data_IF_929821884653
#
_entry.id   IF_929821884653
#
_cell.length_a   1.000
_cell.length_b   1.000
_cell.length_c   1.000
_cell.angle_alpha   90.00
_cell.angle_beta   90.00
_cell.angle_gamma   90.00
#
_symmetry.space_group_name_H-M   'P 1'
#
loop_
_entity.id
_entity.type
_entity.pdbx_description
1 polymer ?
#
# COMPACT_ATOMS: atom_id res chain seq x y z
N UNK A 1 17.20 -17.56 28.20
CA UNK A 1 16.03 -16.93 27.77
C UNK A 1 16.12 -15.53 27.98
N UNK A 2 16.68 -15.20 26.18
CA UNK A 2 17.03 -14.10 25.44
C UNK A 2 15.62 -13.12 25.18
N UNK A 3 15.17 -12.27 25.97
CA UNK A 3 13.89 -11.04 25.69
C UNK A 3 14.42 -10.51 23.93
N UNK A 4 14.22 -10.90 23.01
CA UNK A 4 14.25 -10.16 21.76
C UNK A 4 13.77 -8.79 22.17
N UNK A 5 14.73 -7.95 21.87
CA UNK A 5 14.80 -6.73 22.02
C UNK A 5 13.59 -6.20 20.77
N UNK A 6 12.14 -5.55 21.48
CA UNK A 6 11.46 -4.85 20.83
C UNK A 6 12.07 -3.96 19.30
N UNK A 7 12.41 -4.55 18.38
CA UNK A 7 12.74 -3.51 17.39
C UNK A 7 11.79 -2.28 17.06
N UNK A 8 11.94 -1.17 17.57
CA UNK A 8 11.02 0.12 17.11
C UNK A 8 11.13 -0.16 15.64
N UNK A 9 9.82 -0.59 14.83
CA UNK A 9 9.66 0.10 13.40
C UNK A 9 10.10 0.97 12.76
N UNK A 10 10.90 1.20 11.50
CA UNK A 10 10.98 2.43 11.25
C UNK A 10 10.80 3.23 11.20
N UNK A 11 10.79 4.53 11.08
CA UNK A 11 9.72 5.56 11.04
C UNK A 11 9.38 6.06 9.48
N UNK A 12 9.82 5.24 8.66
CA UNK A 12 9.38 5.43 7.66
C UNK A 12 9.23 4.00 6.56
N UNK A 13 9.04 4.09 5.61
CA UNK A 13 9.10 3.08 4.39
C UNK A 13 8.76 3.83 2.82
N UNK A 14 10.52 3.19 2.54
CA UNK A 14 9.87 3.15 0.59
C UNK A 14 10.67 1.98 0.06
N UNK A 15 9.86 1.51 -1.32
CA UNK A 15 10.53 0.80 -2.14
C UNK A 15 10.82 0.88 -3.04
N UNK A 16 10.88 2.90 -3.22
CA UNK A 16 10.94 3.19 -5.09
C UNK A 16 9.32 2.73 -5.99
N UNK A 17 8.51 2.85 -5.53
CA UNK A 17 7.11 3.00 -5.97
C UNK A 17 5.83 3.05 -4.70
N UNK A 18 6.17 2.58 -3.41
CA UNK A 18 5.19 2.92 -2.17
C UNK A 18 6.29 3.81 -0.83
N UNK A 19 5.41 5.00 -0.71
CA UNK A 19 6.51 5.78 0.20
C UNK A 19 5.29 5.35 1.50
N UNK A 20 5.58 5.22 2.72
CA UNK A 20 4.89 5.63 3.94
C UNK A 20 5.56 6.45 5.03
N UNK A 21 5.16 7.60 5.67
CA UNK A 21 5.36 8.19 6.46
C UNK A 21 4.46 8.59 7.50
N UNK A 22 4.66 9.37 8.52
CA UNK A 22 3.90 9.90 9.69
C UNK A 22 2.64 10.94 8.77
N UNK A 23 2.86 11.38 8.09
CA UNK A 23 1.73 11.99 7.17
C UNK A 23 0.99 11.09 6.15
N UNK A 24 1.52 10.46 5.57
CA UNK A 24 1.06 10.22 3.98
C UNK A 24 1.68 8.75 3.78
N UNK A 25 0.90 7.97 2.61
CA UNK A 25 1.10 7.34 1.80
C UNK A 25 1.40 7.86 0.28
N UNK A 26 2.11 7.73 -0.03
CA UNK A 26 2.53 8.29 -1.38
C UNK A 26 2.47 6.87 -2.49
N UNK A 27 2.15 6.94 -3.48
CA UNK A 27 1.99 5.75 -4.64
C UNK A 27 2.37 5.96 -5.82
N UNK A 28 3.42 6.39 -6.03
CA UNK A 28 4.20 6.74 -7.43
C UNK A 28 3.55 6.03 -8.59
N UNK A 29 3.21 7.22 -9.63
CA UNK A 29 2.66 5.95 -10.86
C UNK A 29 1.87 5.61 -10.91
N UNK A 30 0.73 6.40 -10.20
CA UNK A 30 -0.59 6.39 -9.98
C UNK A 30 -1.97 6.32 -10.86
N UNK A 31 -1.52 7.79 -11.50
CA UNK A 31 -2.22 8.45 -12.76
C UNK A 31 -2.16 8.08 -13.84
N UNK A 32 -3.07 7.35 -14.83
CA UNK A 32 -2.97 7.66 -16.09
C UNK A 32 -3.45 8.58 -16.55
N UNK A 33 -2.96 9.34 -17.89
CA UNK A 33 -1.89 8.47 -18.41
C UNK A 33 -0.22 8.95 -17.82
N UNK A 34 -0.26 10.30 -16.94
CA UNK A 34 0.86 11.21 -16.58
C UNK A 34 1.79 10.18 -15.62
N UNK A 35 1.25 9.21 -15.21
CA UNK A 35 2.62 8.51 -14.33
C UNK A 35 2.64 9.52 -12.84
N UNK A 36 1.59 10.49 -12.53
CA UNK A 36 1.76 11.13 -11.43
C UNK A 36 1.67 10.50 -10.28
N UNK A 37 2.49 10.81 -9.27
CA UNK A 37 2.00 10.15 -7.90
C UNK A 37 0.39 10.89 -7.15
N UNK A 38 0.31 9.45 -6.22
CA UNK A 38 -1.15 9.84 -5.95
C UNK A 38 -0.68 10.42 -4.02
N UNK A 39 -0.69 10.97 -3.20
CA UNK A 39 -0.76 11.04 -2.14
C UNK A 39 -1.74 11.02 -0.95
N UNK A 40 -1.89 10.45 -0.22
CA UNK A 40 -3.45 9.93 0.73
C UNK A 40 -2.54 10.00 2.17
N UNK A 41 -3.63 11.23 2.52
CA UNK A 41 -2.46 11.65 3.79
C UNK A 41 -3.67 10.44 5.03
N UNK A 42 -2.48 9.75 6.33
CA UNK A 42 -3.26 8.90 7.21
C UNK A 42 -4.47 9.58 7.70
N UNK A 43 -4.67 10.39 8.30
CA UNK A 43 -6.27 10.87 8.44
C UNK A 43 -7.53 10.75 8.18
N UNK A 44 -6.93 11.25 6.41
CA UNK A 44 -7.99 10.18 5.10
C UNK A 44 -8.24 8.72 5.44
N UNK A 45 -7.27 7.75 5.79
CA UNK A 45 -7.24 6.64 6.27
C UNK A 45 -7.96 6.16 7.00
N UNK A 46 -9.44 5.51 6.92
CA UNK A 46 -9.71 4.46 7.93
C UNK A 46 -9.66 2.85 8.57
N UNK A 47 -8.91 2.34 7.36
CA UNK A 47 -8.16 1.49 7.43
C UNK A 47 -7.81 0.27 6.33
N UNK A 48 -7.54 -0.88 6.13
CA UNK A 48 -6.73 -1.50 5.07
C UNK A 48 -7.51 -3.24 5.01
N UNK A 49 -7.20 -3.29 3.92
CA UNK A 49 -7.19 -4.65 3.75
C UNK A 49 -5.67 -5.35 2.85
N UNK A 50 -5.42 -6.41 3.11
CA UNK A 50 -4.71 -7.19 3.07
C UNK A 50 -4.83 -8.09 2.70
N UNK A 51 -4.60 -8.76 1.10
CA UNK A 51 -4.74 -10.07 0.45
C UNK A 51 -3.85 -10.61 -0.31
N UNK A 52 -3.31 -12.19 -0.06
CA UNK A 52 -2.10 -12.84 -0.41
C UNK A 52 -2.99 -13.07 -2.15
N UNK A 53 -1.99 -12.62 -3.14
CA UNK A 53 -1.97 -12.57 -4.86
C UNK A 53 -1.62 -14.01 -5.14
N UNK A 54 -3.15 -14.84 -5.34
CA UNK A 54 -2.87 -16.27 -5.84
C UNK A 54 -2.03 -16.30 -6.89
N UNK A 55 -1.64 -17.52 -7.19
CA UNK A 55 -1.06 -17.88 -8.01
C UNK A 55 -1.30 -17.68 -9.30
N UNK A 56 -2.41 -17.28 -10.14
CA UNK A 56 -2.86 -17.65 -11.55
C UNK A 56 -4.00 -16.19 -11.72
N UNK A 57 -4.06 -15.84 -10.62
CA UNK A 57 -5.80 -14.61 -11.70
C UNK A 57 -5.41 -13.06 -11.33
N UNK A 58 -4.35 -12.47 -10.67
CA UNK A 58 -4.85 -11.25 -10.62
C UNK A 58 -3.35 -10.71 -10.62
N UNK A 59 -1.90 -11.65 -10.76
CA UNK A 59 -0.48 -10.92 -10.93
C UNK A 59 0.10 -10.30 -11.73
N UNK A 60 -0.98 -10.06 -12.89
CA UNK A 60 -0.75 -10.03 -14.39
C UNK A 60 -0.87 -8.74 -14.68
N UNK A 61 -1.62 -7.73 -13.57
CA UNK A 61 -2.45 -6.91 -13.97
C UNK A 61 -1.23 -5.39 -13.94
N UNK A 62 -0.64 -4.97 -14.49
CA UNK A 62 0.38 -3.26 -14.20
C UNK A 62 -0.39 -2.41 -13.99
N UNK A 63 -1.42 -1.88 -14.29
CA UNK A 63 -1.98 -0.60 -13.69
C UNK A 63 -3.52 -0.55 -14.43
N UNK A 64 -4.28 0.07 -13.05
CA UNK A 64 -5.24 0.35 -13.24
C UNK A 64 -6.37 -0.41 -12.64
N UNK A 65 -7.91 -0.77 -12.89
CA UNK A 65 -8.48 -1.60 -12.33
C UNK A 65 -9.10 -2.80 -13.04
N UNK A 66 -8.95 -4.06 -12.51
CA UNK A 66 -10.03 -4.70 -13.19
C UNK A 66 -11.11 -5.19 -12.48
N UNK A 67 -11.84 -4.57 -11.75
CA UNK A 67 -12.91 -4.90 -10.37
C UNK A 67 -14.17 -3.97 -10.34
N UNK A 68 -13.63 -2.69 -11.32
CA UNK A 68 -14.34 -1.32 -10.89
C UNK A 68 -14.43 -1.30 -9.40
N UNK A 69 -13.52 -1.67 -8.59
CA UNK A 69 -13.71 -1.17 -6.94
C UNK A 69 -12.25 -0.92 -6.56
N UNK A 70 -11.24 -1.49 -7.23
CA UNK A 70 -9.50 -1.24 -6.80
C UNK A 70 -9.31 -0.40 -8.18
N UNK A 71 -8.04 0.61 -7.72
CA UNK A 71 -7.45 1.18 -8.82
C UNK A 71 -5.93 0.97 -8.28
N UNK A 72 -4.94 0.52 -9.32
CA UNK A 72 -3.58 0.33 -8.91
C UNK A 72 -2.79 1.30 -9.87
N UNK A 73 -1.88 1.88 -9.07
CA UNK A 73 -0.43 2.48 -9.86
C UNK A 73 0.46 1.63 -10.70
N UNK A 74 0.69 1.94 -11.48
CA UNK A 74 1.64 1.26 -12.80
C UNK A 74 3.46 0.74 -11.90
N UNK A 75 2.93 -0.78 -11.96
CA UNK A 75 3.64 -1.34 -11.19
C UNK A 75 4.55 -2.66 -11.94
N UNK A 76 5.10 -2.39 -12.42
CA UNK A 76 5.87 -3.40 -13.66
C UNK A 76 6.56 -4.39 -12.39
N UNK A 77 6.92 -4.66 -11.82
CA UNK A 77 7.17 -5.28 -10.78
C UNK A 77 6.11 -6.44 -10.16
N UNK A 78 5.09 -6.47 -10.20
CA UNK A 78 3.53 -6.83 -10.09
C UNK A 78 3.51 -8.50 -9.77
N UNK A 79 4.18 -8.67 -10.70
CA UNK A 79 4.38 -10.21 -11.03
C UNK A 79 5.23 -11.38 -10.00
N UNK A 80 6.20 -10.18 -8.74
CA UNK A 80 6.92 -10.78 -8.27
C UNK A 80 6.32 -10.28 -7.09
N UNK A 81 5.57 -9.29 -6.53
CA UNK A 81 4.70 -8.94 -5.44
C UNK A 81 3.63 -10.13 -5.06
N UNK A 82 3.63 -10.91 -3.41
CA UNK A 82 2.90 -11.30 -3.21
C UNK A 82 1.30 -10.59 -2.35
N UNK A 83 1.26 -9.42 -1.98
CA UNK A 83 0.30 -8.92 -1.12
C UNK A 83 -0.60 -7.48 -2.01
N UNK A 84 -1.61 -7.59 -2.06
CA UNK A 84 -2.44 -6.50 -2.30
C UNK A 84 -2.56 -5.76 -1.30
N UNK A 85 -2.31 -4.79 -0.88
CA UNK A 85 -3.38 -3.64 -0.28
C UNK A 85 -4.05 -3.06 -0.67
N UNK A 86 -5.39 -2.76 -0.23
CA UNK A 86 -6.15 -2.22 -0.41
C UNK A 86 -6.72 -0.97 0.89
N UNK A 87 -6.78 0.67 0.44
CA UNK A 87 -7.22 1.28 1.41
C UNK A 87 -8.76 1.52 1.36
N UNK A 88 -8.90 1.72 2.59
CA UNK A 88 -10.42 2.39 2.71
C UNK A 88 -10.18 3.63 3.12
N UNK A 89 -10.84 4.46 1.89
CA UNK A 89 -10.51 6.14 2.13
C UNK A 89 -11.98 6.39 1.36
N UNK A 90 -12.47 7.09 2.83
CA UNK A 90 -13.91 7.36 2.36
C UNK A 90 -14.45 8.26 1.15
N UNK A 91 -15.51 8.37 0.24
CA UNK A 91 -15.19 9.02 -0.86
C UNK A 91 -14.70 8.95 -2.34
N UNK A 92 -13.72 8.41 -1.54
CA UNK A 92 -13.03 7.77 -2.86
C UNK A 92 -14.33 6.79 -3.84
N UNK A 93 -14.49 7.37 -4.85
CA UNK A 93 -14.70 6.20 -6.05
C UNK A 93 -13.92 5.06 -6.50
N UNK A 94 -13.20 4.97 -5.81
CA UNK A 94 -11.93 3.78 -6.49
C UNK A 94 -11.21 3.76 -5.03
N UNK A 95 -11.10 2.62 -4.59
CA UNK A 95 -10.29 2.43 -3.39
C UNK A 95 -9.13 2.22 -3.78
N UNK A 96 -7.69 2.71 -3.56
CA UNK A 96 -6.60 3.14 -3.54
C UNK A 96 -6.09 1.77 -3.89
N UNK A 97 -5.51 0.83 -4.43
CA UNK A 97 -4.41 -0.18 -3.74
C UNK A 97 -3.19 -0.38 -4.72
N UNK A 98 -2.61 -1.34 -3.59
CA UNK A 98 -1.06 -0.98 -4.24
C UNK A 98 -0.58 -2.24 -3.75
N UNK A 99 0.87 -2.69 -4.21
CA UNK A 99 1.62 -3.95 -3.97
C UNK A 99 2.78 -3.29 -3.31
N UNK A 100 3.26 -3.41 -2.12
CA UNK A 100 4.78 -2.83 -1.32
C UNK A 100 5.75 -4.24 -1.73
N UNK A 101 6.86 -4.07 -2.02
CA UNK A 101 7.43 -4.74 -2.20
C UNK A 101 7.82 -5.76 -0.89
N UNK A 102 7.86 -5.10 0.36
CA UNK A 102 8.08 -5.85 1.22
C UNK A 102 6.61 -5.91 2.40
N UNK A 103 5.40 -6.38 2.13
CA UNK A 103 4.46 -6.35 2.48
C UNK A 103 4.54 -6.32 4.21
N UNK A 104 5.33 -7.26 4.69
CA UNK A 104 5.51 -7.51 6.51
C UNK A 104 5.96 -5.67 6.66
N UNK A 105 6.86 -5.51 6.59
CA UNK A 105 7.35 -4.20 6.70
C UNK A 105 6.14 -3.10 6.59
N UNK A 106 5.70 -3.07 5.26
CA UNK A 106 5.02 -1.95 5.38
C UNK A 106 3.41 -2.42 6.39
N UNK A 107 3.17 -3.40 6.33
CA UNK A 107 1.49 -3.28 7.24
C UNK A 107 2.22 -3.02 8.99
N UNK A 108 3.37 -3.85 9.35
CA UNK A 108 3.65 -3.07 10.30
C UNK A 108 3.84 -1.67 10.92
N UNK A 109 4.66 -0.85 9.78
CA UNK A 109 4.14 0.54 10.18
C UNK A 109 2.84 1.22 9.85
N UNK A 110 2.58 0.73 8.70
CA UNK A 110 1.20 1.23 8.56
C UNK A 110 0.01 0.92 10.04
N UNK A 111 -0.12 0.26 10.65
CA UNK A 111 -0.59 -0.43 11.98
C UNK A 111 -0.07 0.71 12.92
N UNK A 112 1.03 0.81 13.01
CA UNK A 112 2.08 1.71 14.42
C UNK A 112 1.02 3.08 14.16
N UNK A 113 1.22 3.51 12.58
CA UNK A 113 1.22 5.15 12.20
C UNK A 113 -0.49 5.36 12.53
N UNK A 114 -1.27 4.31 12.48
CA UNK A 114 -2.79 4.59 12.32
C UNK A 114 -3.28 4.43 14.11
N UNK A 115 -2.78 3.40 14.54
CA UNK A 115 -3.13 3.46 16.07
C UNK A 115 -2.39 4.84 16.55
N UNK A 116 -1.42 4.97 16.00
CA UNK A 116 -1.00 6.44 16.86
C UNK A 116 -1.77 8.02 16.55
N UNK A 117 -2.74 7.64 15.51
CA UNK A 117 -3.88 8.49 15.57
C UNK A 117 -5.08 8.84 16.64
N UNK A 118 -5.42 7.57 17.13
CA UNK A 118 -6.01 7.24 18.00
C UNK A 118 -6.16 7.94 19.58
#
# INVERSE_FOLDING_TARGET
>A
MSAAARQSPPQSYDDGLVQLDHAAITLRRYHFPSGTAKVIALDQIRGYQAEGLGLLTHRFRIWGSSDLRRWLPLDVARPLRSTLITLDVPGARWSPAFTPARPGEFTALLDELLRARD
#
